data_IF_092158949674
#
_entry.id   IF_092158949674
#
_cell.length_a   1.000
_cell.length_b   1.000
_cell.length_c   1.000
_cell.angle_alpha   90.00
_cell.angle_beta   90.00
_cell.angle_gamma   90.00
#
_symmetry.space_group_name_H-M   'P 1'
#
loop_
_entity.id
_entity.type
_entity.pdbx_description
1 polymer ?
#
# COMPACT_ATOMS: atom_id res chain seq x y z
N UNK A 1 21.07 -28.05 -38.99
CA UNK A 1 20.81 -27.08 -39.23
C UNK A 1 21.52 -26.13 -37.89
N UNK A 2 22.00 -24.96 -37.78
CA UNK A 2 22.44 -24.55 -36.28
C UNK A 2 20.92 -23.65 -36.12
N UNK A 3 20.26 -23.96 -34.92
CA UNK A 3 19.45 -22.88 -34.64
C UNK A 3 19.44 -21.51 -34.68
N UNK A 4 18.60 -20.90 -35.01
CA UNK A 4 18.84 -19.63 -35.13
C UNK A 4 18.89 -19.51 -32.98
N UNK A 5 19.14 -17.59 -33.15
CA UNK A 5 19.42 -17.41 -31.72
C UNK A 5 18.20 -17.66 -30.73
N UNK A 6 18.23 -18.06 -29.83
CA UNK A 6 17.69 -17.55 -28.56
C UNK A 6 16.33 -19.38 -28.62
N UNK A 7 16.64 -20.31 -29.01
CA UNK A 7 16.31 -21.62 -28.97
C UNK A 7 16.64 -22.93 -27.95
N UNK A 8 16.26 -23.01 -27.06
CA UNK A 8 16.57 -24.04 -26.19
C UNK A 8 16.35 -25.55 -27.20
N UNK A 9 16.51 -26.48 -27.81
CA UNK A 9 16.85 -27.65 -28.53
C UNK A 9 17.14 -28.53 -27.34
N UNK A 10 16.52 -29.47 -27.23
CA UNK A 10 16.59 -30.80 -26.36
C UNK A 10 16.30 -31.84 -27.73
N UNK A 11 17.54 -32.53 -27.55
CA UNK A 11 17.45 -33.38 -29.01
C UNK A 11 17.99 -34.64 -28.01
N UNK A 12 17.36 -35.84 -28.20
CA UNK A 12 17.74 -37.18 -27.86
C UNK A 12 17.48 -38.20 -29.12
N UNK A 13 18.31 -38.99 -29.40
CA UNK A 13 17.87 -40.18 -30.62
C UNK A 13 17.62 -41.54 -29.66
N UNK A 14 16.91 -41.57 -28.47
CA UNK A 14 16.30 -42.14 -27.87
C UNK A 14 14.66 -41.55 -27.68
N UNK A 15 14.00 -42.57 -26.70
CA UNK A 15 12.75 -42.26 -26.44
C UNK A 15 12.01 -41.58 -25.33
N UNK A 16 12.78 -40.50 -24.58
CA UNK A 16 12.69 -40.23 -23.31
C UNK A 16 13.32 -38.90 -22.99
N UNK A 17 13.48 -37.71 -24.11
CA UNK A 17 13.79 -36.41 -23.85
C UNK A 17 12.85 -35.41 -22.50
N UNK A 18 13.66 -35.77 -21.53
CA UNK A 18 12.77 -34.92 -20.35
C UNK A 18 13.76 -33.52 -20.14
N UNK A 19 13.17 -32.20 -20.47
CA UNK A 19 13.79 -31.21 -19.64
C UNK A 19 13.59 -31.07 -18.29
N UNK A 20 14.50 -31.89 -17.02
CA UNK A 20 14.16 -31.85 -15.68
C UNK A 20 15.08 -30.84 -15.27
N UNK A 21 15.03 -30.01 -14.72
CA UNK A 21 15.33 -28.80 -13.99
C UNK A 21 15.00 -28.99 -12.40
N UNK A 22 16.13 -29.94 -11.81
CA UNK A 22 15.66 -30.17 -10.37
C UNK A 22 16.14 -32.01 -10.32
N UNK A 23 17.32 -32.26 -9.29
CA UNK A 23 17.77 -33.80 -8.90
C UNK A 23 17.10 -33.69 -7.35
N UNK A 24 16.88 -34.74 -7.09
CA UNK A 24 15.78 -35.17 -5.54
C UNK A 24 17.34 -35.40 -5.23
N UNK A 25 17.51 -35.02 -3.62
CA UNK A 25 18.32 -35.44 -2.97
C UNK A 25 18.44 -36.84 -2.28
N UNK A 26 17.30 -37.81 -2.71
CA UNK A 26 17.31 -39.03 -2.27
C UNK A 26 16.38 -39.49 -3.28
N UNK A 27 16.15 -41.12 -3.34
CA UNK A 27 15.58 -41.66 -4.17
C UNK A 27 13.48 -41.61 -4.15
N UNK A 28 13.17 -40.78 -5.02
CA UNK A 28 11.76 -40.51 -5.09
C UNK A 28 11.20 -39.19 -5.05
N UNK A 29 12.40 -38.34 -4.54
CA UNK A 29 12.40 -36.79 -4.48
C UNK A 29 12.49 -36.42 -5.89
N UNK A 30 11.44 -35.43 -6.54
CA UNK A 30 11.81 -34.54 -7.31
C UNK A 30 11.72 -33.09 -7.13
N UNK A 31 12.20 -32.18 -7.90
CA UNK A 31 11.40 -31.10 -7.62
C UNK A 31 11.57 -30.15 -8.93
N UNK A 32 10.87 -29.95 -9.96
CA UNK A 32 10.49 -29.48 -11.14
C UNK A 32 9.77 -27.98 -11.39
N UNK A 33 9.78 -27.63 -13.06
CA UNK A 33 8.64 -27.33 -13.17
C UNK A 33 7.55 -28.02 -14.77
N UNK A 34 6.36 -28.23 -14.22
CA UNK A 34 5.30 -28.91 -15.25
C UNK A 34 4.33 -27.88 -15.10
N UNK A 35 3.76 -28.55 -16.59
CA UNK A 35 2.26 -27.99 -17.18
C UNK A 35 1.38 -29.10 -16.90
N UNK A 36 0.40 -28.83 -15.87
CA UNK A 36 -0.55 -30.15 -15.19
C UNK A 36 -1.61 -29.81 -16.61
N UNK A 37 -1.66 -31.05 -17.55
CA UNK A 37 -3.21 -30.52 -18.37
C UNK A 37 -4.09 -30.93 -17.79
N UNK A 38 -4.18 -31.89 -16.79
CA UNK A 38 -5.26 -31.88 -15.86
C UNK A 38 -6.38 -30.43 -15.88
N UNK A 39 -5.42 -29.76 -14.54
CA UNK A 39 -5.94 -29.03 -14.12
C UNK A 39 -5.69 -27.30 -14.60
N UNK A 40 -4.81 -27.74 -16.30
CA UNK A 40 -4.56 -26.40 -17.08
C UNK A 40 -3.75 -25.07 -16.01
N UNK A 41 -2.59 -25.66 -15.72
CA UNK A 41 -1.91 -25.05 -14.82
C UNK A 41 -0.22 -25.14 -14.66
N UNK A 42 0.15 -23.88 -14.75
CA UNK A 42 1.88 -24.42 -14.63
C UNK A 42 2.03 -24.34 -13.12
N UNK A 43 2.84 -25.64 -12.71
CA UNK A 43 3.44 -25.20 -11.09
C UNK A 43 5.11 -25.52 -11.02
N UNK A 44 5.56 -25.37 -9.87
CA UNK A 44 6.68 -25.42 -9.41
C UNK A 44 6.71 -26.04 -8.28
N UNK A 45 7.33 -27.34 -8.12
CA UNK A 45 6.77 -28.26 -7.10
C UNK A 45 7.82 -28.85 -6.54
N UNK A 46 7.85 -29.67 -5.65
CA UNK A 46 8.57 -31.03 -4.60
C UNK A 46 8.04 -31.78 -4.33
N UNK A 47 8.36 -32.95 -4.68
CA UNK A 47 7.39 -34.00 -4.57
C UNK A 47 7.66 -34.95 -3.24
N UNK A 48 8.36 -34.01 -2.10
CA UNK A 48 8.51 -34.36 -0.52
C UNK A 48 7.03 -33.72 0.10
N UNK A 49 5.96 -34.77 0.12
CA UNK A 49 4.24 -34.57 0.36
C UNK A 49 3.44 -33.74 -0.26
N UNK A 50 2.95 -33.68 -1.72
CA UNK A 50 1.59 -33.05 -1.85
C UNK A 50 1.13 -32.04 -1.96
N UNK A 51 2.32 -31.13 -1.91
CA UNK A 51 2.01 -29.45 -2.09
C UNK A 51 2.94 -28.92 -2.96
N UNK A 52 2.11 -28.46 -4.20
CA UNK A 52 2.70 -27.60 -5.35
C UNK A 52 3.67 -26.38 -4.27
N UNK A 53 4.87 -26.03 -4.35
CA UNK A 53 5.59 -24.94 -3.85
C UNK A 53 5.06 -23.53 -4.32
N UNK A 54 4.39 -23.91 -5.54
CA UNK A 54 3.74 -21.92 -6.01
C UNK A 54 2.98 -23.24 -7.25
N UNK A 55 1.72 -22.91 -7.48
CA UNK A 55 0.83 -22.84 -8.35
C UNK A 55 0.00 -22.05 -8.83
N UNK A 56 0.00 -21.61 -10.36
CA UNK A 56 -0.62 -20.64 -11.32
C UNK A 56 -2.10 -21.20 -12.17
N UNK A 57 -2.74 -21.54 -12.00
CA UNK A 57 -3.65 -21.61 -12.53
C UNK A 57 -4.71 -20.98 -13.34
N UNK A 58 -5.52 -21.69 -14.28
CA UNK A 58 -5.74 -21.39 -15.54
C UNK A 58 -6.83 -19.66 -15.22
N UNK A 59 -7.48 -19.87 -13.86
CA UNK A 59 -8.60 -18.81 -13.70
C UNK A 59 -7.27 -17.49 -12.99
N UNK A 60 -6.16 -17.41 -13.24
CA UNK A 60 -5.07 -16.92 -12.55
C UNK A 60 -4.73 -16.53 -11.28
N UNK A 61 -5.20 -17.21 -10.27
CA UNK A 61 -5.09 -17.32 -8.81
C UNK A 61 -3.29 -18.21 -8.66
N UNK A 62 -3.14 -17.65 -7.89
CA UNK A 62 -1.47 -18.19 -7.02
C UNK A 62 -1.78 -18.60 -5.80
N UNK A 63 -1.56 -19.82 -5.61
CA UNK A 63 -1.05 -20.84 -4.43
C UNK A 63 0.29 -21.25 -3.90
N UNK A 64 0.31 -20.50 -2.75
CA UNK A 64 1.63 -21.15 -2.20
C UNK A 64 1.97 -22.16 -1.24
N UNK A 65 2.32 -23.51 -1.25
CA UNK A 65 1.62 -24.87 -0.81
C UNK A 65 0.29 -25.16 -0.46
N UNK A 66 -0.54 -25.10 -1.82
CA UNK A 66 -2.03 -25.68 -2.09
C UNK A 66 -1.92 -25.80 -3.70
N UNK A 67 -2.21 -27.17 -3.40
CA UNK A 67 -3.10 -27.64 -4.84
C UNK A 67 -3.96 -26.80 -5.34
N UNK A 68 -4.68 -26.18 -5.04
CA UNK A 68 -6.20 -26.03 -4.94
C UNK A 68 -6.30 -24.14 -4.93
N UNK A 69 -5.58 -23.14 -5.71
CA UNK A 69 -5.37 -21.77 -4.82
C UNK A 69 -7.09 -21.78 -4.83
N UNK A 70 -7.28 -20.78 -3.42
CA UNK A 70 -8.76 -20.23 -3.48
C UNK A 70 -8.98 -18.87 -3.71
N UNK A 71 -7.79 -18.17 -3.70
CA UNK A 71 -7.58 -16.81 -3.41
C UNK A 71 -6.75 -16.06 -4.86
N UNK A 72 -7.61 -15.67 -5.85
CA UNK A 72 -7.29 -14.62 -6.85
C UNK A 72 -5.78 -13.74 -6.46
N UNK A 73 -4.47 -13.90 -7.21
CA UNK A 73 -3.87 -13.04 -7.08
C UNK A 73 -4.27 -11.43 -7.68
N UNK A 74 -5.41 -10.92 -6.93
CA UNK A 74 -6.20 -10.08 -7.31
C UNK A 74 -5.64 -8.63 -6.69
N UNK A 75 -5.64 -7.60 -8.21
CA UNK A 75 -5.38 -6.24 -8.01
C UNK A 75 -6.76 -5.55 -7.32
N UNK A 76 -7.67 -6.04 -6.63
CA UNK A 76 -8.71 -5.78 -6.01
C UNK A 76 -8.63 -5.38 -4.51
N UNK A 77 -7.00 -4.92 -4.25
CA UNK A 77 -7.13 -4.83 -2.45
C UNK A 77 -7.50 -3.50 -2.03
N UNK A 78 -8.36 -3.95 -1.10
CA UNK A 78 -8.96 -3.28 0.03
C UNK A 78 -8.30 -2.58 0.86
N UNK A 79 -7.36 -3.04 1.69
CA UNK A 79 -6.32 -2.75 2.66
C UNK A 79 -4.90 -3.28 2.35
N UNK A 80 -4.13 -2.63 3.03
CA UNK A 80 -2.56 -3.03 2.90
C UNK A 80 -1.70 -2.59 3.62
N UNK A 81 -0.54 -2.33 3.43
CA UNK A 81 0.68 -1.43 4.24
C UNK A 81 1.46 -0.80 3.07
N UNK A 82 1.76 0.50 3.63
CA UNK A 82 2.26 1.48 2.37
C UNK A 82 3.61 1.12 2.23
N UNK A 83 4.67 1.60 1.85
CA UNK A 83 6.25 1.65 1.17
C UNK A 83 6.36 1.96 2.92
N UNK A 84 5.87 3.19 3.65
CA UNK A 84 6.32 3.72 4.66
C UNK A 84 6.26 2.61 6.07
N UNK A 85 5.18 1.66 5.81
CA UNK A 85 4.75 0.64 6.88
C UNK A 85 3.37 1.32 7.91
N UNK A 86 2.81 2.30 6.99
CA UNK A 86 1.20 2.71 7.43
C UNK A 86 0.44 1.51 7.12
N UNK A 87 -0.75 1.13 8.01
CA UNK A 87 -2.01 0.72 7.74
C UNK A 87 -2.78 1.75 6.63
N UNK A 88 -3.28 0.70 5.64
CA UNK A 88 -4.12 1.61 4.73
C UNK A 88 -5.02 1.16 3.79
N UNK A 89 -6.11 1.75 3.75
CA UNK A 89 -7.11 1.35 2.59
C UNK A 89 -7.92 2.01 1.64
N UNK A 90 -8.52 1.42 0.24
CA UNK A 90 -9.14 2.31 -0.81
C UNK A 90 -10.36 2.82 -0.30
N UNK A 91 -10.08 3.68 -1.37
CA UNK A 91 -11.52 5.04 -1.08
C UNK A 91 -11.78 5.58 -2.21
N UNK A 92 -12.19 6.28 -2.74
CA UNK A 92 -13.10 6.97 -3.42
C UNK A 92 -12.80 7.95 -3.52
N UNK A 93 -11.49 8.93 -4.15
CA UNK A 93 -11.47 10.01 -4.57
C UNK A 93 -12.66 11.13 -4.94
N UNK A 94 -13.14 11.77 -3.95
CA UNK A 94 -14.34 12.80 -3.85
C UNK A 94 -14.32 14.05 -3.93
N UNK A 95 -12.56 14.70 -3.61
CA UNK A 95 -12.59 15.66 -3.67
C UNK A 95 -12.36 17.16 -4.28
N UNK A 96 -12.90 16.63 -5.75
CA UNK A 96 -13.63 17.04 -7.15
C UNK A 96 -12.18 17.93 -7.60
N UNK A 97 -10.94 17.14 -7.39
CA UNK A 97 -9.77 17.13 -7.86
C UNK A 97 -8.80 16.12 -7.76
N UNK A 98 -7.40 16.25 -8.57
CA UNK A 98 -6.40 15.26 -8.04
C UNK A 98 -5.90 15.42 -6.71
N UNK A 99 -6.00 14.15 -6.31
CA UNK A 99 -5.32 14.64 -4.76
C UNK A 99 -3.60 14.70 -4.98
N UNK A 100 -3.63 15.21 -3.52
CA UNK A 100 -1.93 16.14 -2.91
C UNK A 100 -1.90 14.26 -2.24
N UNK A 101 -0.54 13.88 -2.30
CA UNK A 101 0.28 13.40 -1.31
C UNK A 101 0.25 14.02 0.09
N UNK A 102 -0.17 13.18 0.88
CA UNK A 102 -0.06 13.44 2.46
C UNK A 102 -1.23 14.84 2.89
N UNK A 103 -2.28 14.73 1.78
CA UNK A 103 -3.25 15.96 2.21
C UNK A 103 -4.04 14.99 3.10
N UNK A 104 -4.67 15.60 4.20
CA UNK A 104 -5.95 14.94 5.40
C UNK A 104 -7.21 15.21 4.32
N UNK A 105 -7.57 14.03 4.84
CA UNK A 105 -8.80 13.64 4.54
C UNK A 105 -10.05 13.30 5.37
N UNK A 106 -11.72 13.52 5.04
CA UNK A 106 -12.43 13.34 5.96
C UNK A 106 -13.25 12.44 4.56
N UNK A 107 -14.36 11.45 5.83
CA UNK A 107 -15.52 10.45 5.01
C UNK A 107 -16.64 11.57 3.66
N UNK A 108 -16.35 11.06 2.73
CA UNK A 108 -17.56 11.87 1.99
C UNK A 108 -19.03 11.21 2.38
N UNK A 109 -19.97 12.04 2.60
CA UNK A 109 -21.29 11.60 3.48
C UNK A 109 -22.46 11.67 2.14
N UNK A 110 -21.88 12.14 1.08
CA UNK A 110 -22.72 11.82 0.35
C UNK A 110 -22.28 10.25 -0.81
N UNK A 111 -21.23 9.62 -0.90
CA UNK A 111 -21.27 8.64 -1.86
C UNK A 111 -20.11 7.38 -0.80
N UNK A 112 -20.73 6.48 -0.52
CA UNK A 112 -20.03 5.02 -0.03
C UNK A 112 -18.59 4.96 -0.66
N UNK A 113 -17.99 4.20 0.82
CA UNK A 113 -16.55 4.25 0.45
C UNK A 113 -15.87 5.51 -0.69
N UNK A 114 -16.05 6.69 -0.11
CA UNK A 114 -15.31 7.72 -0.37
C UNK A 114 -14.68 8.66 0.65
N UNK A 115 -13.76 9.44 0.05
CA UNK A 115 -13.62 10.48 0.89
C UNK A 115 -13.50 11.91 0.13
N UNK A 116 -13.72 12.97 1.00
CA UNK A 116 -13.45 14.68 0.85
C UNK A 116 -11.98 15.10 0.88
N UNK A 117 -11.84 16.00 1.39
CA UNK A 117 -10.65 17.01 1.68
C UNK A 117 -10.89 17.31 3.18
N UNK A 118 -10.52 17.07 3.95
CA UNK A 118 -10.54 17.67 5.24
C UNK A 118 -11.38 19.49 5.27
N UNK A 119 -12.05 19.51 6.09
CA UNK A 119 -12.24 20.88 6.08
C UNK A 119 -10.93 21.85 6.83
N UNK A 120 -11.01 23.57 6.74
CA UNK A 120 -10.52 23.71 7.62
C UNK A 120 -10.65 23.56 9.37
N UNK A 121 -9.84 23.37 9.95
CA UNK A 121 -9.73 23.09 11.47
C UNK A 121 -10.49 21.70 11.80
N UNK A 122 -10.46 21.11 10.39
CA UNK A 122 -11.40 19.35 10.73
C UNK A 122 -10.74 18.93 12.32
N UNK A 123 -11.85 18.05 12.97
CA UNK A 123 -12.36 16.66 13.78
C UNK A 123 -12.12 15.12 13.56
N UNK A 124 -12.74 15.32 12.05
CA UNK A 124 -13.15 14.03 11.45
C UNK A 124 -12.05 13.18 10.29
N UNK A 125 -11.36 13.90 10.72
CA UNK A 125 -9.96 13.54 9.73
C UNK A 125 -9.98 11.51 10.12
N UNK A 126 -10.53 11.10 9.03
CA UNK A 126 -10.10 9.56 8.85
C UNK A 126 -8.39 9.08 8.42
N UNK A 127 -7.41 9.97 7.50
CA UNK A 127 -6.54 9.51 7.21
C UNK A 127 -5.84 10.44 6.49
N UNK A 128 -4.77 10.10 5.61
CA UNK A 128 -3.96 10.72 4.51
C UNK A 128 -3.79 10.59 3.03
N UNK A 129 -3.67 11.05 2.14
CA UNK A 129 -3.78 9.82 1.20
C UNK A 129 -1.98 9.93 0.75
N UNK A 130 -1.92 8.85 0.34
CA UNK A 130 -0.51 8.23 -0.15
C UNK A 130 -0.27 8.78 -0.88
N UNK A 131 -0.88 8.89 -2.84
CA UNK A 131 0.06 9.13 -3.58
C UNK A 131 -1.10 10.37 -4.46
N UNK A 132 -0.22 10.88 -4.95
CA UNK A 132 -1.01 12.45 -5.56
C UNK A 132 -1.11 12.10 -6.93
N UNK A 133 -1.92 13.19 -7.34
CA UNK A 133 -2.30 12.66 -8.93
C UNK A 133 -3.50 12.05 -9.45
N UNK A 134 -4.03 11.24 -8.27
CA UNK A 134 -5.13 10.27 -8.49
C UNK A 134 -6.78 11.53 -8.44
N UNK A 135 -7.11 11.07 -9.99
CA UNK A 135 -8.34 11.99 -10.28
C UNK A 135 -9.45 11.88 -9.65
N UNK A 136 -10.73 12.70 -9.50
CA UNK A 136 -11.92 12.58 -9.13
C UNK A 136 -12.82 11.13 -9.84
N UNK A 137 -13.30 10.22 -9.15
CA UNK A 137 -14.18 9.54 -9.36
C UNK A 137 -13.01 8.24 -8.89
N UNK A 138 -12.05 8.17 -9.09
CA UNK A 138 -10.80 7.22 -8.83
C UNK A 138 -10.61 6.25 -7.79
N UNK A 139 -10.28 4.95 -7.27
CA UNK A 139 -9.45 4.77 -6.00
C UNK A 139 -8.17 5.53 -5.60
N UNK A 140 -8.21 6.02 -4.47
CA UNK A 140 -6.91 6.44 -4.13
C UNK A 140 -6.41 5.18 -2.56
N UNK A 141 -5.56 5.18 -2.28
CA UNK A 141 -4.61 4.63 -0.82
C UNK A 141 -4.92 5.65 0.01
N UNK A 142 -5.46 5.94 1.00
CA UNK A 142 -5.33 6.42 2.36
C UNK A 142 -4.98 5.97 3.66
N UNK A 143 -3.76 5.81 4.10
CA UNK A 143 -3.27 5.67 5.25
C UNK A 143 -3.91 6.37 6.47
N UNK A 144 -4.09 5.77 7.26
CA UNK A 144 -5.61 5.89 8.66
C UNK A 144 -4.73 5.12 9.53
N UNK A 145 -3.45 4.65 10.11
CA UNK A 145 -2.35 4.46 10.99
C UNK A 145 -1.09 4.06 10.73
N UNK A 146 -0.42 4.06 11.56
CA UNK A 146 0.95 3.80 11.43
C UNK A 146 1.64 5.15 10.88
N UNK A 147 3.14 4.71 9.84
CA UNK A 147 3.56 5.72 8.93
C UNK A 147 3.07 6.48 8.22
N UNK A 148 3.02 7.50 7.94
CA UNK A 148 2.96 8.27 6.60
C UNK A 148 3.39 9.42 6.30
N UNK A 149 3.97 10.25 5.21
CA UNK A 149 4.15 11.62 4.99
C UNK A 149 2.85 12.38 4.85
N UNK A 150 2.82 13.45 5.66
CA UNK A 150 1.83 14.17 5.86
C UNK A 150 2.37 16.15 5.23
N UNK A 151 1.31 15.92 4.23
CA UNK A 151 1.23 17.47 4.21
C UNK A 151 1.23 18.81 5.20
N UNK A 152 2.33 19.64 5.22
CA UNK A 152 2.11 20.74 6.26
C UNK A 152 1.09 21.63 5.27
N UNK A 153 0.86 22.51 5.89
CA UNK A 153 0.06 24.10 5.63
C UNK A 153 1.51 24.77 5.47
N UNK A 154 0.71 25.59 4.46
CA UNK A 154 2.31 26.71 3.79
C UNK A 154 3.05 27.63 5.06
N UNK A 155 4.21 27.35 4.21
CA UNK A 155 5.19 27.67 5.16
C UNK A 155 6.05 27.06 6.40
N UNK A 156 5.26 26.18 6.41
CA UNK A 156 4.95 25.24 8.27
C UNK A 156 6.67 24.58 8.20
N UNK A 157 7.03 24.61 9.27
CA UNK A 157 8.49 23.15 9.41
C UNK A 157 7.61 22.10 10.16
N UNK A 158 8.36 21.18 9.78
CA UNK A 158 8.12 19.87 10.77
C UNK A 158 8.97 19.68 11.59
N UNK A 159 8.95 19.73 13.08
CA UNK A 159 9.92 18.79 14.10
C UNK A 159 9.54 18.22 15.03
N UNK A 160 10.87 17.38 14.75
CA UNK A 160 10.40 15.99 15.18
C UNK A 160 9.95 15.47 16.64
N UNK A 161 8.62 14.72 17.36
CA UNK A 161 8.38 15.03 18.69
C UNK A 161 7.41 16.24 18.52
N UNK A 162 6.95 16.87 17.45
CA UNK A 162 5.88 18.02 17.58
C UNK A 162 4.74 16.92 17.60
N UNK A 163 3.56 17.37 17.98
CA UNK A 163 2.81 17.46 18.09
C UNK A 163 1.79 17.90 16.38
N UNK A 164 1.08 16.45 15.85
CA UNK A 164 0.08 16.82 14.68
C UNK A 164 -1.24 17.19 14.46
N UNK A 165 -1.70 18.26 14.17
CA UNK A 165 -3.38 18.47 13.80
C UNK A 165 -3.45 18.76 12.44
N UNK A 166 -4.90 18.51 12.43
CA UNK A 166 -5.72 19.27 11.13
C UNK A 166 -5.11 20.89 11.05
N UNK A 167 -5.39 21.51 10.30
CA UNK A 167 -4.62 23.07 10.31
C UNK A 167 -5.90 24.42 10.05
N UNK A 168 -5.67 25.32 9.76
CA UNK A 168 -6.37 26.47 9.61
C UNK A 168 -6.43 26.34 7.75
N UNK A 169 -5.82 25.79 7.61
CA UNK A 169 -6.06 25.27 5.50
C UNK A 169 -6.34 24.09 5.40
N UNK A 170 -7.21 23.64 4.60
CA UNK A 170 -8.86 22.50 4.21
C UNK A 170 -7.25 21.35 3.48
N UNK A 171 -7.23 20.48 4.20
CA UNK A 171 -6.40 18.94 3.51
C UNK A 171 -5.03 19.52 4.25
N UNK A 172 -4.73 20.43 4.85
CA UNK A 172 -3.31 20.58 5.37
C UNK A 172 -3.05 20.34 7.19
N UNK A 173 -1.88 19.77 7.63
CA UNK A 173 -1.60 19.69 8.82
C UNK A 173 -0.74 20.89 9.79
N UNK A 174 -1.05 20.78 10.80
CA UNK A 174 -0.11 21.99 11.52
C UNK A 174 0.91 21.04 12.73
N UNK A 175 2.04 21.33 12.81
CA UNK A 175 3.05 20.63 13.57
C UNK A 175 3.90 21.44 13.99
N UNK A 176 3.28 22.63 14.27
CA UNK A 176 4.19 23.39 15.14
C UNK A 176 4.47 23.68 16.66
N UNK A 177 3.44 22.71 17.02
CA UNK A 177 3.32 23.09 18.99
C UNK A 177 4.30 21.75 19.61
N UNK A 178 4.88 22.00 20.18
CA UNK A 178 6.46 20.81 21.04
C UNK A 178 5.51 19.91 21.42
N UNK A 179 4.01 20.41 22.41
CA UNK A 179 3.66 19.84 23.12
C UNK A 179 1.57 19.76 22.77
N UNK A 180 0.64 19.10 22.74
CA UNK A 180 -0.64 19.43 23.14
C UNK A 180 -1.08 20.91 23.82
N UNK A 181 -1.76 21.62 23.44
CA UNK A 181 -1.92 22.58 24.61
C UNK A 181 -3.07 22.08 25.74
N UNK A 182 -2.67 22.69 27.16
CA UNK A 182 -2.82 21.79 28.24
C UNK A 182 -3.79 22.71 29.18
N UNK A 183 -4.94 22.44 29.70
CA UNK A 183 -5.81 22.69 30.66
C UNK A 183 -6.94 23.56 30.44
N UNK A 184 -8.09 22.80 30.12
CA UNK A 184 -9.33 23.66 29.60
C UNK A 184 -9.99 23.09 28.48
N UNK A 185 -11.50 24.24 28.75
CA UNK A 185 -12.64 23.50 26.61
C UNK A 185 -11.49 23.51 25.90
N UNK A 186 -11.41 25.02 25.38
CA UNK A 186 -10.48 24.73 23.60
C UNK A 186 -9.60 23.67 23.58
N UNK A 187 -8.91 22.99 24.56
CA UNK A 187 -8.19 22.17 24.10
C UNK A 187 -8.82 20.75 23.88
N UNK A 188 -9.92 20.55 24.60
CA UNK A 188 -10.66 19.37 23.85
C UNK A 188 -10.90 19.46 22.09
N UNK A 189 -11.53 20.46 21.89
CA UNK A 189 -11.44 21.24 20.61
C UNK A 189 -9.94 20.62 19.62
N UNK A 190 -8.83 20.73 20.61
CA UNK A 190 -7.70 20.75 19.83
C UNK A 190 -7.22 19.69 19.46
N UNK A 191 -7.34 18.56 21.01
CA UNK A 191 -6.99 17.11 21.32
C UNK A 191 -7.89 16.73 19.97
N UNK A 192 -9.32 16.63 19.66
CA UNK A 192 -9.91 15.83 18.60
C UNK A 192 -9.63 16.20 17.16
N UNK A 193 -8.54 17.23 16.98
CA UNK A 193 -7.92 17.85 16.04
C UNK A 193 -6.51 16.80 15.57
N UNK A 194 -6.04 16.66 16.60
CA UNK A 194 -4.80 15.47 16.22
C UNK A 194 -4.65 14.76 15.47
N UNK A 195 -4.10 14.21 14.91
CA UNK A 195 -3.64 13.60 13.46
C UNK A 195 -2.15 12.63 14.05
N UNK A 196 -1.31 12.75 14.93
CA UNK A 196 0.02 11.85 15.06
C UNK A 196 1.07 12.68 16.08
N UNK A 197 2.06 12.22 15.74
CA UNK A 197 3.67 12.75 15.80
C UNK A 197 4.59 12.89 15.04
N UNK A 198 5.23 14.19 14.36
CA UNK A 198 6.54 13.99 13.16
C UNK A 198 7.64 13.20 14.00
N UNK A 199 8.11 12.47 13.56
CA UNK A 199 9.10 11.52 13.58
C UNK A 199 10.42 12.11 12.72
N UNK A 200 10.57 13.21 12.13
CA UNK A 200 11.73 13.89 11.55
C UNK A 200 11.90 15.56 11.48
N UNK A 201 12.54 16.15 10.80
CA UNK A 201 12.80 17.43 10.91
C UNK A 201 12.65 17.50 9.75
N UNK A 202 11.54 19.07 9.36
CA UNK A 202 11.99 19.24 7.73
C UNK A 202 11.59 20.61 7.61
N UNK A 203 12.61 21.38 6.97
CA UNK A 203 12.50 22.71 7.16
C UNK A 203 11.31 23.10 6.30
N UNK A 204 10.79 24.43 6.93
CA UNK A 204 9.77 25.38 5.99
C UNK A 204 9.85 25.39 4.27
N UNK A 205 9.07 25.04 3.62
CA UNK A 205 9.21 25.45 1.77
C UNK A 205 9.28 26.56 1.77
N UNK A 206 9.23 27.80 2.52
CA UNK A 206 8.62 29.41 2.29
C UNK A 206 7.11 29.15 1.76
N UNK A 207 7.57 30.70 1.87
CA UNK A 207 6.10 30.81 1.47
C UNK A 207 5.17 30.26 -0.10
N UNK A 208 4.10 29.66 -0.47
CA UNK A 208 3.63 28.86 -0.94
C UNK A 208 3.87 27.24 -1.64
N UNK A 209 4.51 27.10 -0.67
CA UNK A 209 5.06 25.39 -1.03
C UNK A 209 4.71 24.41 0.05
N UNK A 210 4.06 23.73 -0.04
CA UNK A 210 3.71 22.60 1.26
C UNK A 210 4.83 21.64 1.24
N UNK A 211 5.22 21.47 2.46
CA UNK A 211 6.06 20.19 2.78
C UNK A 211 5.66 19.00 2.83
N UNK A 212 6.20 17.69 2.63
CA UNK A 212 5.78 16.39 3.27
C UNK A 212 6.69 16.15 4.82
N UNK A 213 6.57 15.85 5.89
CA UNK A 213 7.10 15.37 6.82
C UNK A 213 6.56 14.65 7.20
N UNK A 214 7.15 13.50 7.51
CA UNK A 214 6.88 11.40 8.09
C UNK A 214 6.58 11.78 9.63
N UNK A 215 4.88 11.30 9.89
CA UNK A 215 4.18 11.60 11.17
C UNK A 215 4.25 9.77 11.46
N UNK A 216 4.31 9.80 12.56
CA UNK A 216 3.05 8.11 13.15
C UNK A 216 1.72 9.07 13.50
N UNK A 217 1.07 8.48 12.61
CA UNK A 217 -0.27 8.87 12.65
C UNK A 217 -1.21 8.11 13.67
N UNK A 218 -2.11 8.89 14.45
CA UNK A 218 -3.01 8.17 15.16
C UNK A 218 -4.42 9.35 15.01
N UNK A 219 -5.59 8.89 15.11
CA UNK A 219 -6.45 9.61 15.51
C UNK A 219 -7.23 10.02 16.44
N UNK A 220 -7.49 10.44 17.51
CA UNK A 220 -8.62 10.67 18.42
C UNK A 220 -10.26 10.28 18.46
#
# INVERSE_FOLDING_TARGET
ANPPEGEVWLMDDDIDVRFILGEGTSSGESAGMQWNRAGNYLSIYHSSVGTGSIVLDSSGRVGVKTATPTTDFSVGEKAGISPLGGFMIKLTNKTGSNTIAGQLVQTDTATDDAFILSSVDETENIGVVLDSGIGDGSEAWIVISGIADIAMKDDTAATRGNWVKASSEAGYADSINANPPGGGIPELDEHMREIGNCIENVVAGGGGAHILARCVLHFN
#
